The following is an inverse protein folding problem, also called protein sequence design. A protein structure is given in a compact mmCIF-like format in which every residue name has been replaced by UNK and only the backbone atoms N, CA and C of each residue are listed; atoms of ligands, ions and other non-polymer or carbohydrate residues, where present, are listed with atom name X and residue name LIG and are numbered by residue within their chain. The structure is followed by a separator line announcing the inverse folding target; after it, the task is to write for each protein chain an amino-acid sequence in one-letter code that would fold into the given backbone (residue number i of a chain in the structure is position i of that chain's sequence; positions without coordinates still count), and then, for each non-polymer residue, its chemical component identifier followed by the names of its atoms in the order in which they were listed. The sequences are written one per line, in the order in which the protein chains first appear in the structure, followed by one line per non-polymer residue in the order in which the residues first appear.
data_IF_433838505852
#
_entry.id   IF_433838505852
#
_cell.length_a   1.000
_cell.length_b   1.000
_cell.length_c   1.000
_cell.angle_alpha   90.00
_cell.angle_beta   90.00
_cell.angle_gamma   90.00
#
_symmetry.space_group_name_H-M   'P 1'
#
loop_
_entity.id
_entity.type
_entity.pdbx_description
1 polymer ?
#
# COMPACT_ATOMS: atom_id res chain seq x y z
N UNK A 1 -17.81 12.03 4.51
CA UNK A 1 -16.86 12.17 5.48
C UNK A 1 -15.34 12.51 4.79
N UNK A 2 -14.82 13.33 5.47
CA UNK A 2 -13.50 14.13 5.19
C UNK A 2 -12.27 13.84 5.89
N UNK A 3 -10.87 13.96 5.30
CA UNK A 3 -9.80 13.86 5.89
C UNK A 3 -9.26 14.10 7.13
N UNK A 4 -9.88 15.20 8.03
CA UNK A 4 -9.60 15.39 9.63
C UNK A 4 -10.73 14.34 10.59
N UNK A 5 -12.01 13.91 9.99
CA UNK A 5 -12.66 12.55 10.68
C UNK A 5 -11.89 11.33 10.35
N UNK A 6 -11.55 11.07 9.61
CA UNK A 6 -10.29 10.04 9.36
C UNK A 6 -9.55 10.08 9.84
N UNK A 7 -8.74 10.91 10.05
CA UNK A 7 -7.41 11.44 11.25
C UNK A 7 -7.46 11.22 12.43
N UNK A 8 -9.06 11.59 12.82
CA UNK A 8 -9.08 11.57 14.16
C UNK A 8 -9.71 10.36 14.54
N UNK A 9 -10.10 9.43 13.83
CA UNK A 9 -10.65 7.69 14.05
C UNK A 9 -9.17 7.23 14.41
N UNK A 10 -8.14 7.62 13.57
CA UNK A 10 -7.09 7.02 13.75
C UNK A 10 -6.37 7.55 15.14
N UNK A 11 -6.48 8.81 15.47
CA UNK A 11 -5.66 9.34 16.69
C UNK A 11 -6.53 8.41 17.84
N UNK A 12 -7.81 7.97 17.70
CA UNK A 12 -8.71 7.38 18.90
C UNK A 12 -8.34 5.97 18.84
N UNK A 13 -7.67 5.33 18.39
CA UNK A 13 -7.22 4.04 17.96
C UNK A 13 -8.40 3.33 17.47
N UNK A 14 -9.30 4.27 16.61
CA UNK A 14 -10.50 3.49 15.96
C UNK A 14 -10.06 2.97 14.75
N UNK A 15 -8.72 2.26 14.06
CA UNK A 15 -8.45 1.58 12.85
C UNK A 15 -9.14 0.96 12.38
N UNK A 16 -10.05 0.15 12.89
CA UNK A 16 -11.19 -0.49 11.74
C UNK A 16 -11.83 0.57 11.33
N UNK A 17 -12.52 0.95 12.19
CA UNK A 17 -13.23 1.94 11.21
C UNK A 17 -12.74 3.24 9.78
N UNK A 18 -11.36 3.50 10.99
CA UNK A 18 -10.65 4.52 9.76
C UNK A 18 -9.96 3.65 8.34
N UNK A 19 -10.23 2.47 8.42
CA UNK A 19 -9.91 1.33 7.23
C UNK A 19 -10.77 0.94 6.63
N UNK A 20 -11.62 0.82 7.32
CA UNK A 20 -13.16 0.84 6.19
C UNK A 20 -13.50 1.93 5.19
N UNK A 21 -13.18 3.46 6.02
CA UNK A 21 -13.40 4.36 5.29
C UNK A 21 -12.37 4.56 4.00
N UNK A 22 -11.23 4.30 4.48
CA UNK A 22 -10.00 4.54 3.28
C UNK A 22 -10.09 3.67 2.00
N UNK A 23 -10.57 2.45 2.25
CA UNK A 23 -10.83 1.44 1.32
C UNK A 23 -11.79 1.46 0.54
N UNK A 24 -13.06 2.50 1.02
CA UNK A 24 -13.82 2.74 0.05
C UNK A 24 -13.29 4.03 -0.93
N UNK A 25 -12.57 4.64 -0.42
CA UNK A 25 -11.93 5.67 -1.27
C UNK A 25 -10.84 4.62 -2.66
N UNK A 26 -9.88 4.10 -2.03
CA UNK A 26 -8.90 3.51 -2.90
C UNK A 26 -9.73 2.82 -3.37
N UNK A 27 -10.79 2.09 -3.49
CA UNK A 27 -11.93 1.69 -5.01
C UNK A 27 -12.44 2.30 -5.61
N UNK A 28 -12.82 3.21 -5.52
CA UNK A 28 -13.22 4.50 -6.29
C UNK A 28 -12.41 5.15 -7.37
N UNK A 29 -12.35 4.58 -8.51
CA UNK A 29 -11.20 5.14 -9.25
C UNK A 29 -11.68 6.11 -9.95
N UNK A 30 -12.30 7.11 -9.60
CA UNK A 30 -13.08 8.68 -10.07
C UNK A 30 -12.24 9.06 -9.24
N UNK A 31 -11.12 9.07 -8.04
CA UNK A 31 -10.73 9.83 -7.27
C UNK A 31 -8.84 9.58 -8.24
N UNK A 32 -8.76 10.74 -7.79
CA UNK A 32 -7.55 10.64 -8.51
C UNK A 32 -5.87 9.73 -7.57
N UNK A 33 -5.18 9.23 -8.51
CA UNK A 33 -4.28 8.12 -7.83
C UNK A 33 -3.33 8.32 -7.00
N UNK A 34 -2.80 9.94 -6.80
CA UNK A 34 -2.19 10.19 -5.53
C UNK A 34 -3.08 9.97 -4.61
N UNK A 35 -4.33 10.06 -4.50
CA UNK A 35 -4.89 10.32 -3.65
C UNK A 35 -5.05 8.80 -2.83
N UNK A 36 -5.51 8.21 -3.74
CA UNK A 36 -5.31 6.63 -3.55
C UNK A 36 -4.77 5.63 -2.90
N UNK A 37 -3.06 6.33 -3.53
CA UNK A 37 -1.93 5.76 -3.19
C UNK A 37 -1.64 6.06 -1.41
N UNK A 38 -2.02 7.61 -0.99
CA UNK A 38 -1.37 8.30 0.31
C UNK A 38 -2.44 7.45 1.04
N UNK A 39 -4.09 6.94 1.10
CA UNK A 39 -4.83 6.06 1.53
C UNK A 39 -4.26 4.46 1.65
N UNK A 40 -3.63 4.16 0.88
CA UNK A 40 -2.82 2.70 0.96
C UNK A 40 -2.04 2.19 1.80
N UNK A 41 -1.24 3.57 1.81
CA UNK A 41 -0.35 3.78 2.56
C UNK A 41 -0.36 4.23 4.24
N UNK A 42 -1.49 4.97 4.45
CA UNK A 42 -2.30 5.24 5.80
C UNK A 42 -3.32 3.65 5.73
N UNK A 43 -4.32 3.38 5.54
CA UNK A 43 -4.55 1.72 5.68
C UNK A 43 -3.45 0.96 6.39
N UNK A 44 -1.89 0.55 5.45
CA UNK A 44 -0.73 -0.07 5.93
C UNK A 44 -0.65 0.20 7.35
N UNK A 45 -0.37 1.38 7.47
CA UNK A 45 0.27 2.01 8.79
C UNK A 45 -1.08 1.86 10.27
N UNK A 46 -2.14 1.71 9.69
CA UNK A 46 -2.75 1.21 10.92
C UNK A 46 -3.19 -0.14 10.60
N UNK A 47 -2.63 -0.79 9.97
CA UNK A 47 -2.59 -2.31 10.13
C UNK A 47 -1.46 -2.87 10.89
N UNK A 48 -0.17 -1.92 10.68
CA UNK A 48 1.13 -1.87 11.40
C UNK A 48 0.58 -1.48 12.72
N UNK A 49 0.30 -0.22 13.48
CA UNK A 49 -0.38 -0.25 14.54
C UNK A 49 -1.62 -1.20 15.10
N UNK A 50 -1.77 -2.28 14.55
CA UNK A 50 -2.72 -3.41 15.15
C UNK A 50 -1.70 -4.63 14.93
N UNK A 51 -0.39 -4.35 14.97
CA UNK A 51 0.40 -5.65 14.67
C UNK A 51 0.27 -6.54 13.48
N UNK A 52 -0.89 -5.99 12.56
CA UNK A 52 -0.98 -7.11 11.56
C UNK A 52 -0.10 -6.81 10.15
N UNK A 53 0.98 -7.57 10.48
CA UNK A 53 2.11 -6.62 9.81
C UNK A 53 1.87 -7.28 8.45
N UNK A 54 0.95 -8.58 8.30
CA UNK A 54 0.62 -9.34 7.00
C UNK A 54 0.12 -8.21 6.21
N UNK A 55 -1.22 -8.04 6.09
CA UNK A 55 -2.51 -7.04 6.13
C UNK A 55 -1.56 -5.76 5.53
N UNK A 56 -0.89 -4.93 6.60
CA UNK A 56 -0.02 -4.15 5.96
C UNK A 56 1.26 -3.74 5.11
N UNK A 57 1.66 -5.21 4.60
CA UNK A 57 2.10 -5.54 3.28
C UNK A 57 1.15 -5.69 2.21
N UNK A 58 0.09 -6.44 2.29
CA UNK A 58 -1.01 -6.07 1.07
C UNK A 58 -1.64 -5.24 0.82
N UNK A 59 -1.31 -3.90 1.73
CA UNK A 59 -2.00 -2.68 1.15
C UNK A 59 -0.65 -2.03 0.49
N UNK A 60 0.52 -2.38 0.68
CA UNK A 60 1.51 -1.54 0.03
C UNK A 60 1.84 -2.40 -1.21
N UNK A 61 1.42 -3.39 -1.21
CA UNK A 61 1.07 -4.51 -2.71
C UNK A 61 0.12 -3.50 -3.44
N UNK A 62 -0.99 -3.21 -2.68
CA UNK A 62 -2.07 -2.82 -3.58
C UNK A 62 -1.92 -1.31 -4.37
N UNK A 63 -0.95 -0.69 -3.29
CA UNK A 63 -0.56 0.34 -3.93
C UNK A 63 0.48 0.58 -5.12
N UNK A 64 0.96 -0.76 -5.34
CA UNK A 64 2.03 -1.69 -6.38
C UNK A 64 0.92 -1.50 -7.27
N UNK A 65 -0.34 -1.68 -7.33
CA UNK A 65 -1.15 -2.27 -8.02
C UNK A 65 -1.45 -1.12 -9.34
N UNK A 66 -2.03 0.14 -8.29
CA UNK A 66 -2.24 1.25 -8.57
C UNK A 66 -1.21 1.90 -9.52
N UNK A 67 -0.16 1.45 -8.96
CA UNK A 67 1.05 2.64 -10.10
C UNK A 67 1.51 1.90 -10.98
N UNK A 68 1.02 0.39 -11.37
CA UNK A 68 1.34 -0.31 -12.60
C UNK A 68 0.56 -0.06 -13.54
N UNK A 69 -1.12 -0.05 -12.92
CA UNK A 69 -2.17 0.67 -13.94
C UNK A 69 -2.30 1.53 -14.81
N UNK A 70 -1.42 2.53 -13.85
CA UNK A 70 -1.19 4.35 -14.71
C UNK A 70 -1.09 4.24 -16.67
N UNK A 71 -1.68 5.63 -16.76
CA UNK A 71 -0.86 4.78 -18.49
C UNK A 71 0.42 5.62 -18.71
N UNK A 72 1.12 5.38 -18.02
CA UNK A 72 2.51 6.07 -18.10
C UNK A 72 3.17 5.12 -18.77
N UNK A 73 4.77 5.81 -18.77
CA UNK A 73 6.57 4.46 -19.29
C UNK A 73 6.48 3.81 -18.10
N UNK A 74 6.37 2.75 -18.94
CA UNK A 74 7.06 1.32 -17.94
C UNK A 74 8.09 1.47 -16.61
N UNK A 75 9.21 2.48 -17.32
CA UNK A 75 10.23 2.47 -16.53
C UNK A 75 9.95 3.49 -15.22
N UNK A 76 9.34 4.39 -15.69
CA UNK A 76 8.30 5.22 -14.36
C UNK A 76 7.59 4.93 -13.56
N UNK A 77 6.63 3.69 -14.13
CA UNK A 77 5.96 2.86 -13.30
C UNK A 77 6.85 2.32 -12.31
N UNK A 78 8.07 1.70 -12.93
CA UNK A 78 8.38 0.81 -11.81
C UNK A 78 9.30 1.46 -10.48
N UNK A 79 10.12 2.75 -11.23
CA UNK A 79 10.52 3.87 -10.64
C UNK A 79 9.44 3.64 -9.15
N UNK A 80 8.01 4.54 -9.73
CA UNK A 80 7.03 4.87 -8.51
C UNK A 80 6.72 3.22 -7.73
N UNK A 81 6.86 2.05 -8.20
CA UNK A 81 6.27 1.25 -7.33
C UNK A 81 7.26 0.64 -6.54
N UNK A 82 8.82 0.89 -6.71
CA UNK A 82 9.47 0.08 -6.54
C UNK A 82 9.49 0.50 -4.65
N UNK A 83 9.46 1.97 -3.89
CA UNK A 83 9.19 1.86 -2.80
C UNK A 83 8.44 1.19 -2.01
N UNK A 84 6.99 0.81 -2.42
CA UNK A 84 6.27 0.49 -1.91
C UNK A 84 6.16 -1.03 -2.10
N UNK A 85 7.24 -1.60 -3.20
CA UNK A 85 7.10 -3.18 -2.60
C UNK A 85 8.17 -3.36 -1.66
N UNK A 86 9.54 -2.24 -1.75
CA UNK A 86 10.05 -2.63 -0.43
C UNK A 86 9.69 -2.32 0.69
N UNK A 87 8.66 -1.54 0.94
CA UNK A 87 7.56 -1.54 2.27
C UNK A 87 6.65 -2.70 2.25
N UNK A 88 5.82 -3.57 1.44
CA UNK A 88 5.47 -4.29 1.84
C UNK A 88 6.00 -5.57 2.02
N UNK A 89 7.51 -6.03 1.20
CA UNK A 89 8.81 -6.68 2.01
C UNK A 89 9.12 -6.80 3.15
N UNK A 90 9.25 -5.68 4.01
CA UNK A 90 9.49 -5.07 4.80
C UNK A 90 8.65 -5.63 5.92
N UNK A 91 6.98 -5.17 5.84
CA UNK A 91 6.14 -6.30 6.77
C UNK A 91 5.93 -7.24 6.60
N UNK A 92 6.25 -8.48 5.37
CA UNK A 92 6.28 -9.22 5.04
C UNK A 92 7.39 -10.39 6.07
N UNK A 93 8.28 -9.54 5.90
CA UNK A 93 9.55 -10.55 6.75
C UNK A 93 9.54 -10.08 8.11
N UNK A 94 8.16 -9.17 8.71
CA UNK A 94 8.06 -9.15 10.01
C UNK A 94 7.14 -10.35 10.84
N UNK A 95 5.73 -10.72 9.78
CA UNK A 95 5.00 -11.40 10.20
C UNK A 95 4.11 -11.57 8.76
N UNK A 96 4.83 -11.48 8.00
CA UNK A 96 4.07 -12.26 6.32
C UNK A 96 4.65 -14.30 6.53
N UNK A 97 4.41 -14.89 5.89
CA UNK A 97 4.53 -16.16 5.80
C UNK A 97 5.90 -16.24 4.50
N UNK A 98 6.32 -16.83 4.41
CA UNK A 98 7.58 -17.45 3.50
C UNK A 98 7.23 -17.26 2.19
N UNK A 99 6.12 -17.44 1.48
CA UNK A 99 5.51 -16.88 0.23
C UNK A 99 4.85 -15.91 -0.27
N UNK A 100 4.57 -15.03 1.00
CA UNK A 100 4.35 -13.12 1.11
C UNK A 100 5.81 -12.69 0.44
N UNK A 101 7.05 -13.45 1.37
CA UNK A 101 7.92 -12.99 1.59
C UNK A 101 8.94 -13.55 0.03
N UNK A 102 8.99 -14.09 -0.55
CA UNK A 102 8.71 -15.00 -2.00
C UNK A 102 8.39 -13.84 -3.36
N UNK A 103 7.50 -13.75 -2.90
CA UNK A 103 6.53 -13.13 -4.24
C UNK A 103 7.10 -11.26 -4.46
N UNK A 104 6.99 -10.99 -2.92
CA UNK A 104 7.51 -9.87 -2.26
C UNK A 104 9.06 -9.69 -3.20
N UNK A 105 9.87 -10.08 -3.01
CA UNK A 105 11.34 -10.38 -3.34
C UNK A 105 11.33 -10.65 -4.65
N UNK A 106 10.64 -11.34 -5.81
CA UNK A 106 10.84 -11.55 -7.00
C UNK A 106 10.02 -9.96 -7.69
N UNK A 107 8.95 -9.64 -7.58
CA UNK A 107 8.70 -8.38 -7.48
C UNK A 107 9.18 -7.13 -7.36
N UNK A 108 10.30 -7.10 -6.45
CA UNK A 108 11.71 -5.94 -6.29
C UNK A 108 12.35 -6.44 -7.09
N UNK A 109 13.23 -7.41 -7.48
CA UNK A 109 13.84 -7.57 -8.23
C UNK A 109 13.37 -7.54 -10.20
N UNK A 110 12.44 -7.64 -10.24
CA UNK A 110 11.61 -7.37 -11.91
C UNK A 110 11.51 -5.61 -11.95
N UNK A 111 10.65 -4.85 -10.61
CA UNK A 111 10.88 -3.70 -10.91
C UNK A 111 11.94 -2.74 -10.75
N UNK A 112 13.43 -3.13 -9.83
CA UNK A 112 14.91 -2.81 -10.10
C UNK A 112 15.08 -2.83 -11.73
N UNK A 113 14.60 -4.68 -12.01
CA UNK A 113 15.41 -4.47 -13.55
C UNK A 113 14.52 -3.20 -14.52
N UNK A 114 13.42 -3.48 -14.47
CA UNK A 114 12.71 -2.28 -15.19
C UNK A 114 13.11 -0.67 -14.93
N UNK A 115 13.26 -0.32 -13.45
CA UNK A 115 13.75 1.21 -13.24
C UNK A 115 15.13 1.41 -13.81
N UNK A 116 16.20 0.47 -14.68
CA UNK A 116 17.10 0.83 -14.86
C UNK A 116 17.22 1.63 -16.19
#
# INVERSE_FOLDING_TARGET
MSLPEIVSLINRGEYGTAINIMEKIVKDKSKPVKERLDYCVWIAECYKKMNDLKSGGDWYLEAVKIVLSQDIDLRLKAKQALPYCEKALENYREGGDALDVMEAVKLKQRLQELSK
#
